data_IF_763042306144
#
_entry.id   IF_763042306144
#
_cell.length_a   1.000
_cell.length_b   1.000
_cell.length_c   1.000
_cell.angle_alpha   90.00
_cell.angle_beta   90.00
_cell.angle_gamma   90.00
#
_symmetry.space_group_name_H-M   'P 1'
#
loop_
_entity.id
_entity.type
_entity.pdbx_description
1 polymer ?
#
# COMPACT_ATOMS: atom_id res chain seq x y z
N UNK A 1 0.35 12.81 8.36
CA UNK A 1 -0.07 13.11 7.37
C UNK A 1 -1.51 13.47 7.16
N UNK A 2 -2.75 13.94 6.86
CA UNK A 2 -4.21 14.26 6.81
C UNK A 2 -4.71 12.70 5.73
N UNK A 3 -5.29 11.53 6.14
CA UNK A 3 -5.67 10.59 5.41
C UNK A 3 -6.68 11.07 4.18
N UNK A 4 -6.93 10.96 3.03
CA UNK A 4 -7.32 10.79 1.60
C UNK A 4 -8.17 9.53 1.16
N UNK A 5 -9.07 9.67 0.14
CA UNK A 5 -10.02 8.22 -0.53
C UNK A 5 -8.94 7.84 -1.10
N UNK A 6 -8.10 8.64 -1.94
CA UNK A 6 -6.99 7.98 -2.82
C UNK A 6 -5.95 7.37 -1.78
N UNK A 7 -5.54 7.59 -0.31
CA UNK A 7 -5.10 6.62 0.49
C UNK A 7 -5.23 5.48 0.56
N UNK A 8 -7.16 5.05 0.73
CA UNK A 8 -7.56 4.38 1.29
C UNK A 8 -7.60 3.14 -0.14
N UNK A 9 -7.93 3.90 -1.70
CA UNK A 9 -7.92 3.18 -2.83
C UNK A 9 -6.42 2.59 -2.89
N UNK A 10 -5.06 2.99 -2.28
CA UNK A 10 -3.87 2.86 -2.60
C UNK A 10 -3.89 1.79 -1.67
N UNK A 11 -4.39 1.22 -0.75
CA UNK A 11 -4.05 0.01 0.64
C UNK A 11 -4.99 -0.97 -0.03
N UNK A 12 -6.44 -0.68 -0.63
CA UNK A 12 -7.45 -1.88 -1.28
C UNK A 12 -6.98 -2.70 -2.54
N UNK A 13 -5.92 -1.39 -3.43
CA UNK A 13 -5.39 -2.30 -4.24
C UNK A 13 -4.06 -3.29 -3.93
N UNK A 14 -3.67 -2.85 -3.30
CA UNK A 14 -2.46 -3.69 -2.80
C UNK A 14 -2.98 -4.55 -1.80
N UNK A 15 -4.01 -4.75 -1.59
CA UNK A 15 -4.56 -6.18 -0.99
C UNK A 15 -5.60 -7.27 -1.99
N UNK A 16 -5.67 -6.22 -2.87
CA UNK A 16 -6.53 -7.00 -3.57
C UNK A 16 -5.59 -8.00 -4.55
N UNK A 17 -4.00 -7.12 -4.95
CA UNK A 17 -3.33 -7.71 -6.14
C UNK A 17 -2.14 -8.68 -5.11
N UNK A 18 -1.91 -8.26 -4.13
CA UNK A 18 -1.18 -8.92 -3.15
C UNK A 18 0.51 -8.16 -3.55
N UNK A 19 0.10 -7.46 -4.43
CA UNK A 19 1.58 -6.85 -4.90
C UNK A 19 1.09 -5.41 -5.14
N UNK A 20 2.35 -4.47 -4.51
CA UNK A 20 2.91 -3.29 -5.31
C UNK A 20 3.19 -2.77 -6.76
N UNK A 21 3.36 -3.87 -7.38
CA UNK A 21 3.89 -3.75 -8.57
C UNK A 21 2.87 -3.57 -9.31
N UNK A 22 1.62 -5.04 -9.29
CA UNK A 22 0.36 -4.67 -10.06
C UNK A 22 -0.77 -3.81 -9.40
N UNK A 23 -0.86 -3.39 -8.08
CA UNK A 23 -1.47 -2.33 -7.43
C UNK A 23 -1.14 -1.26 -8.32
N UNK A 24 0.05 -0.62 -8.60
CA UNK A 24 0.65 0.88 -9.12
C UNK A 24 0.45 0.47 -10.64
N UNK A 25 0.36 -0.40 -11.35
CA UNK A 25 -0.12 -0.62 -12.72
C UNK A 25 -1.42 -0.48 -12.84
N UNK A 26 -2.36 -1.02 -11.92
CA UNK A 26 -3.76 -0.78 -11.58
C UNK A 26 -4.17 0.87 -11.40
N UNK A 27 -3.34 1.28 -10.66
CA UNK A 27 -3.74 2.94 -10.09
C UNK A 27 -3.10 3.99 -11.25
N UNK A 28 -2.50 3.13 -12.13
CA UNK A 28 -1.95 4.53 -13.26
C UNK A 28 -0.64 5.19 -12.38
N UNK A 29 0.14 4.17 -11.32
CA UNK A 29 1.21 5.16 -10.71
C UNK A 29 2.62 4.04 -11.32
N UNK A 30 3.54 4.76 -10.59
CA UNK A 30 4.71 4.02 -10.91
C UNK A 30 4.67 3.07 -9.01
N UNK A 31 5.77 2.04 -9.11
CA UNK A 31 5.48 1.75 -8.03
C UNK A 31 6.38 1.90 -7.16
N UNK A 32 7.34 2.99 -7.06
CA UNK A 32 8.37 3.64 -6.24
C UNK A 32 6.98 4.77 -5.49
N UNK A 33 6.58 5.38 -6.44
CA UNK A 33 5.56 6.27 -5.97
C UNK A 33 4.30 5.73 -4.88
N UNK A 34 3.98 4.90 -5.86
CA UNK A 34 2.98 3.85 -4.91
C UNK A 34 3.47 2.88 -3.13
N UNK A 35 4.49 3.48 -3.30
CA UNK A 35 5.60 2.56 -2.44
C UNK A 35 5.84 3.57 -1.47
N UNK A 36 6.03 5.13 -1.70
CA UNK A 36 6.30 5.74 -1.01
C UNK A 36 4.82 6.37 0.10
N UNK A 37 4.00 6.51 -0.56
CA UNK A 37 2.35 6.63 -1.00
C UNK A 37 2.16 5.79 0.57
N UNK A 38 2.60 4.28 0.43
CA UNK A 38 2.08 3.62 1.28
C UNK A 38 3.03 3.63 3.07
N UNK A 39 4.22 3.99 2.78
CA UNK A 39 5.13 4.39 3.72
C UNK A 39 4.73 5.81 4.50
N UNK A 40 4.26 6.58 3.85
CA UNK A 40 3.69 7.44 4.25
C UNK A 40 2.39 7.36 5.06
N UNK A 41 1.64 6.47 4.58
CA UNK A 41 0.46 6.47 5.34
C UNK A 41 1.10 5.41 7.10
N UNK A 42 1.65 4.11 6.97
CA UNK A 42 1.88 3.60 7.75
C UNK A 42 2.90 4.70 8.55
N UNK A 43 3.67 5.30 8.33
CA UNK A 43 4.03 6.15 9.05
C UNK A 43 3.66 7.21 10.32
N UNK A 44 2.20 7.82 9.23
CA UNK A 44 1.28 8.66 9.76
C UNK A 44 -0.03 7.57 10.88
N UNK A 45 0.40 6.28 10.82
CA UNK A 45 -0.61 5.42 11.66
C UNK A 45 0.38 4.92 12.87
N UNK A 46 1.57 4.47 12.67
CA UNK A 46 2.65 3.96 13.29
C UNK A 46 2.93 2.65 13.43
N UNK A 47 2.36 2.47 12.63
CA UNK A 47 2.41 0.65 12.26
C UNK A 47 2.33 0.17 10.41
N UNK A 48 2.77 -1.28 10.88
CA UNK A 48 2.87 -1.36 8.98
C UNK A 48 1.78 -2.20 8.96
N UNK A 49 0.94 -1.54 8.17
CA UNK A 49 -0.23 -2.18 7.36
C UNK A 49 -0.14 -3.17 6.40
N UNK A 50 1.12 -3.62 5.84
CA UNK A 50 1.65 -4.38 4.76
C UNK A 50 2.41 -5.49 4.89
N UNK A 51 2.95 -6.50 5.31
CA UNK A 51 3.70 -7.36 5.40
C UNK A 51 3.85 -7.66 4.20
N UNK A 52 5.79 -7.67 3.99
CA UNK A 52 6.26 -7.67 2.26
C UNK A 52 7.30 -9.39 2.55
N UNK A 53 6.92 -10.06 1.34
CA UNK A 53 7.97 -11.40 1.59
C UNK A 53 8.44 -11.76 0.50
N UNK A 54 8.97 -12.96 -0.08
CA UNK A 54 9.24 -13.93 -0.91
C UNK A 54 8.00 -14.03 -1.78
N UNK A 55 6.64 -13.99 -1.06
CA UNK A 55 5.49 -14.39 -1.47
C UNK A 55 4.34 -13.22 -1.95
N UNK A 56 5.11 -11.63 -2.10
CA UNK A 56 4.60 -10.70 -2.03
C UNK A 56 4.37 -9.77 -0.86
N UNK A 57 3.07 -8.98 -0.92
CA UNK A 57 2.36 -8.33 -0.10
C UNK A 57 0.99 -9.12 0.80
N UNK A 58 1.37 -8.88 2.06
CA UNK A 58 -0.24 -9.10 2.42
C UNK A 58 -0.64 -8.62 3.68
N UNK A 59 -1.46 -8.25 3.71
CA UNK A 59 -2.23 -6.81 5.05
C UNK A 59 -1.40 -7.66 6.16
N UNK A 60 -1.10 -6.49 7.38
CA UNK A 60 -1.12 -6.81 8.57
C UNK A 60 -2.23 -7.30 9.62
N UNK A 61 -2.66 -7.65 10.82
CA UNK A 61 -3.99 -7.10 11.34
C UNK A 61 -4.08 -6.00 11.16
N UNK A 62 -3.29 -4.98 11.42
CA UNK A 62 -3.89 -3.46 11.17
C UNK A 62 -4.58 -3.22 10.06
N UNK A 63 -3.70 -3.99 8.63
CA UNK A 63 -3.97 -3.33 7.35
C UNK A 63 -5.51 -3.85 6.49
#
# INVERSE_FOLDING_TARGET
>A
MELEVRHLRALCAIADTGSLHKAARQLGMTQPSLTTQLRRIENSLGAELFSRGRTGCRPTPLG
#
